data_IF_883420524762
#
_entry.id   IF_883420524762
#
_cell.length_a   1.000
_cell.length_b   1.000
_cell.length_c   1.000
_cell.angle_alpha   90.00
_cell.angle_beta   90.00
_cell.angle_gamma   90.00
#
_symmetry.space_group_name_H-M   'P 1'
#
loop_
_entity.id
_entity.type
_entity.pdbx_description
1 polymer ?
#
# COMPACT_ATOMS: atom_id res chain seq x y z
N UNK A 1 17.17 -8.72 12.26
CA UNK A 1 16.16 -8.07 12.47
C UNK A 1 14.57 -8.61 12.71
N UNK A 2 14.09 -8.37 14.18
CA UNK A 2 12.54 -9.06 14.39
C UNK A 2 12.13 -7.72 13.47
N UNK A 3 11.56 -8.55 12.49
CA UNK A 3 10.31 -7.56 11.72
C UNK A 3 9.08 -7.87 12.36
N UNK A 4 8.22 -7.19 12.82
CA UNK A 4 6.99 -7.21 13.38
C UNK A 4 6.12 -6.92 11.81
N UNK A 5 5.78 -8.17 11.74
CA UNK A 5 4.74 -7.96 10.37
C UNK A 5 3.20 -8.26 11.23
N UNK A 6 2.61 -6.92 11.41
CA UNK A 6 1.06 -6.83 11.65
C UNK A 6 0.24 -6.87 10.17
N UNK A 7 -0.11 -8.07 10.02
CA UNK A 7 -1.66 -8.41 9.15
C UNK A 7 -2.70 -8.22 9.84
N UNK A 8 -3.26 -7.32 9.82
CA UNK A 8 -4.62 -6.82 10.18
C UNK A 8 -5.38 -7.30 9.20
N UNK A 9 -6.79 -8.39 9.01
CA UNK A 9 -7.46 -8.91 8.47
C UNK A 9 -9.19 -7.87 8.68
N UNK A 10 -9.71 -7.29 7.72
CA UNK A 10 -10.88 -6.86 8.18
C UNK A 10 -12.05 -7.89 7.84
N UNK A 11 -12.80 -8.06 8.55
CA UNK A 11 -13.91 -9.42 8.45
C UNK A 11 -15.43 -8.28 8.48
N UNK A 12 -16.08 -8.03 7.37
CA UNK A 12 -16.71 -7.40 7.19
C UNK A 12 -18.21 -8.54 6.30
N UNK A 13 -18.69 -9.55 7.22
CA UNK A 13 -19.95 -10.57 6.55
C UNK A 13 -20.60 -9.57 5.48
N UNK A 14 -21.01 -9.83 4.30
CA UNK A 14 -22.26 -9.42 3.84
C UNK A 14 -22.33 -10.32 2.63
N UNK A 15 -23.04 -10.97 2.02
CA UNK A 15 -23.68 -12.55 1.38
C UNK A 15 -24.69 -11.43 0.14
N UNK A 16 -23.91 -11.50 -0.46
CA UNK A 16 -24.89 -11.54 -1.89
C UNK A 16 -24.38 -12.76 -3.20
N UNK A 17 -25.68 -13.26 -3.35
CA UNK A 17 -25.39 -14.63 -4.43
C UNK A 17 -25.27 -13.83 -5.68
N UNK A 18 -24.41 -14.50 -6.34
CA UNK A 18 -24.16 -14.42 -7.76
C UNK A 18 -25.54 -15.21 -8.53
N UNK A 19 -25.73 -14.61 -9.34
CA UNK A 19 -26.82 -14.84 -10.49
C UNK A 19 -26.58 -15.49 -11.78
N UNK A 20 -25.76 -16.32 -12.40
CA UNK A 20 -25.07 -16.13 -14.01
C UNK A 20 -26.33 -16.20 -14.94
N UNK A 21 -26.60 -15.28 -15.96
CA UNK A 21 -27.14 -15.24 -17.38
C UNK A 21 -28.39 -15.13 -17.72
N UNK A 22 -28.57 -13.91 -18.72
CA UNK A 22 -28.81 -14.36 -20.16
C UNK A 22 -29.48 -12.65 -20.26
N UNK A 23 -29.33 -12.07 -21.21
CA UNK A 23 -28.79 -12.38 -22.96
C UNK A 23 -29.85 -12.17 -23.93
N UNK A 24 -29.96 -10.70 -23.83
CA UNK A 24 -30.89 -10.62 -25.26
C UNK A 24 -30.79 -8.99 -25.54
N UNK A 25 -29.57 -8.39 -26.53
CA UNK A 25 -29.11 -7.10 -26.88
C UNK A 25 -30.76 -6.48 -28.28
N UNK A 26 -31.18 -5.80 -27.95
CA UNK A 26 -31.54 -4.96 -29.00
C UNK A 26 -31.53 -3.42 -28.99
N UNK A 27 -30.76 -2.96 -30.45
CA UNK A 27 -31.24 -1.82 -31.06
C UNK A 27 -30.13 -0.70 -30.85
N UNK A 28 -29.36 -0.46 -31.87
CA UNK A 28 -28.08 0.47 -32.15
C UNK A 28 -28.73 1.54 -32.99
N UNK A 29 -29.72 2.72 -32.58
CA UNK A 29 -30.06 3.58 -32.96
C UNK A 29 -28.70 4.74 -33.58
N UNK A 30 -28.74 4.78 -35.12
CA UNK A 30 -27.66 5.99 -35.43
C UNK A 30 -27.58 7.58 -35.76
N UNK A 31 -28.22 7.45 -34.74
CA UNK A 31 -28.39 9.18 -34.57
C UNK A 31 -27.67 10.43 -33.88
N UNK A 32 -26.53 9.77 -33.08
CA UNK A 32 -26.04 10.56 -31.88
C UNK A 32 -25.00 11.22 -33.09
N UNK A 33 -24.40 12.10 -32.50
CA UNK A 33 -23.14 12.91 -33.20
C UNK A 33 -22.07 12.46 -32.42
N UNK A 34 -20.79 12.23 -32.65
CA UNK A 34 -19.60 11.95 -31.61
C UNK A 34 -19.05 13.15 -30.57
N UNK A 35 -19.29 12.77 -29.41
CA UNK A 35 -19.03 13.65 -28.35
C UNK A 35 -19.57 14.39 -27.44
N UNK A 36 -20.17 13.32 -26.26
CA UNK A 36 -20.20 13.95 -24.97
C UNK A 36 -20.15 12.44 -24.31
N UNK A 37 -19.73 12.15 -22.97
CA UNK A 37 -19.08 10.76 -22.63
C UNK A 37 -20.57 10.88 -21.42
N UNK A 38 -20.67 9.84 -21.74
CA UNK A 38 -20.91 8.91 -20.71
C UNK A 38 -22.27 8.13 -19.75
N UNK A 39 -23.27 8.95 -19.88
CA UNK A 39 -24.32 9.24 -19.08
C UNK A 39 -26.15 9.97 -20.32
N UNK A 40 -27.06 9.34 -19.62
CA UNK A 40 -28.28 9.77 -20.19
C UNK A 40 -28.35 10.91 -19.26
N UNK A 41 -28.53 12.27 -19.90
CA UNK A 41 -28.75 13.03 -19.08
C UNK A 41 -30.05 12.54 -17.77
N UNK A 42 -30.29 12.44 -16.87
CA UNK A 42 -30.86 12.57 -15.73
C UNK A 42 -31.48 14.19 -15.56
N UNK A 43 -32.31 13.91 -16.61
CA UNK A 43 -33.16 15.33 -15.65
C UNK A 43 -34.00 15.09 -14.84
N UNK A 44 -33.08 15.52 -13.72
CA UNK A 44 -33.60 15.12 -12.44
C UNK A 44 -34.51 16.88 -12.31
N UNK A 45 -35.63 16.38 -12.04
CA UNK A 45 -36.44 18.39 -11.80
C UNK A 45 -35.90 18.36 -10.16
N UNK A 46 -34.72 19.69 -10.50
CA UNK A 46 -34.10 20.56 -9.35
C UNK A 46 -35.21 21.03 -8.52
N UNK A 47 -36.20 21.19 -8.77
CA UNK A 47 -37.22 21.65 -7.90
C UNK A 47 -37.72 20.76 -6.82
N UNK A 48 -37.50 19.49 -7.05
CA UNK A 48 -38.16 19.01 -6.28
C UNK A 48 -36.87 17.94 -5.02
N UNK A 49 -36.87 18.70 -4.10
CA UNK A 49 -35.70 18.79 -2.66
C UNK A 49 -36.12 18.66 -1.29
N UNK A 50 -36.57 17.91 -0.91
CA UNK A 50 -37.54 17.70 0.63
C UNK A 50 -37.03 18.55 1.33
N UNK A 51 -35.73 17.85 1.85
CA UNK A 51 -35.08 18.18 3.46
C UNK A 51 -33.99 19.59 2.65
N UNK A 52 -33.60 19.86 1.68
CA UNK A 52 -33.27 20.77 0.95
C UNK A 52 -31.56 21.29 1.38
N UNK A 53 -31.11 19.69 1.07
CA UNK A 53 -29.80 19.39 1.33
C UNK A 53 -28.80 20.08 -0.08
N UNK A 54 -29.90 19.76 -0.97
CA UNK A 54 -29.02 20.55 -2.54
C UNK A 54 -29.03 18.83 -3.17
N UNK A 55 -28.99 18.01 -3.06
CA UNK A 55 -29.64 16.55 -3.95
C UNK A 55 -31.13 16.51 -4.31
N UNK A 56 -31.69 15.64 -5.00
CA UNK A 56 -32.55 15.97 -5.70
C UNK A 56 -33.81 14.24 -5.09
N UNK A 57 -34.83 14.89 -4.83
CA UNK A 57 -35.40 13.47 -4.19
C UNK A 57 -35.28 12.00 -5.25
N UNK A 58 -35.34 12.46 -6.32
CA UNK A 58 -35.41 11.25 -7.56
C UNK A 58 -33.97 10.83 -7.61
N UNK A 59 -32.75 11.24 -7.11
CA UNK A 59 -31.68 10.71 -7.04
C UNK A 59 -31.32 9.94 -5.62
N UNK A 60 -31.81 10.72 -4.53
CA UNK A 60 -32.10 9.95 -3.22
C UNK A 60 -32.97 9.02 -3.32
N UNK A 61 -33.88 8.61 -3.52
CA UNK A 61 -34.91 7.67 -3.38
C UNK A 61 -35.37 7.47 -2.48
N UNK A 62 -36.16 6.94 -2.42
CA UNK A 62 -37.32 6.27 -1.23
C UNK A 62 -36.15 5.34 -0.28
N UNK A 63 -35.36 4.68 -0.87
CA UNK A 63 -34.81 3.99 -0.07
C UNK A 63 -34.00 4.62 1.32
N UNK A 64 -33.48 3.66 2.37
CA UNK A 64 -33.42 3.59 3.40
C UNK A 64 -32.13 3.22 3.73
N UNK A 65 -31.20 3.86 3.58
CA UNK A 65 -29.47 3.13 3.72
C UNK A 65 -28.92 3.25 4.50
N UNK A 66 -28.92 3.66 5.38
CA UNK A 66 -28.47 3.24 7.02
C UNK A 66 -29.41 2.38 7.92
N UNK A 67 -30.48 2.45 7.72
CA UNK A 67 -31.62 1.40 8.27
C UNK A 67 -32.55 2.34 9.50
N UNK A 68 -32.09 3.71 9.59
CA UNK A 68 -32.92 4.37 10.92
C UNK A 68 -34.19 4.39 11.04
N UNK A 69 -35.27 4.23 9.41
CA UNK A 69 -36.37 4.26 9.04
C UNK A 69 -36.86 5.57 8.39
N UNK A 70 -36.22 6.58 8.32
CA UNK A 70 -36.28 7.71 7.69
C UNK A 70 -35.47 7.42 5.89
N UNK A 71 -36.26 7.85 5.56
CA UNK A 71 -36.24 7.72 3.66
C UNK A 71 -35.39 8.80 3.10
N UNK A 72 -33.71 8.49 2.89
CA UNK A 72 -33.21 9.52 2.24
C UNK A 72 -33.30 10.17 1.67
N UNK A 73 -34.71 10.60 1.25
CA UNK A 73 -34.98 11.79 0.20
C UNK A 73 -35.29 12.65 1.34
N UNK A 74 -35.22 12.77 2.66
CA UNK A 74 -35.94 13.04 3.85
C UNK A 74 -35.30 13.00 4.73
N UNK A 75 -34.12 12.73 4.73
CA UNK A 75 -32.81 12.11 5.70
C UNK A 75 -31.59 13.20 5.65
N UNK A 76 -30.90 13.68 6.71
CA UNK A 76 -29.68 14.55 6.40
C UNK A 76 -28.50 14.06 6.40
N UNK A 77 -28.57 12.66 6.89
CA UNK A 77 -27.49 11.90 6.89
C UNK A 77 -27.31 10.71 6.11
N UNK A 78 -28.17 10.19 5.02
CA UNK A 78 -28.70 8.91 4.25
C UNK A 78 -27.28 7.92 4.66
N UNK A 79 -26.55 7.78 4.74
CA UNK A 79 -25.75 6.47 4.94
C UNK A 79 -25.23 6.49 6.81
N UNK A 80 -25.78 7.40 7.34
CA UNK A 80 -25.30 7.39 8.67
C UNK A 80 -24.12 7.67 9.30
N UNK A 81 -22.93 7.60 8.67
CA UNK A 81 -21.56 7.83 8.34
C UNK A 81 -21.36 9.27 9.49
N UNK A 82 -22.29 10.11 10.22
CA UNK A 82 -22.26 11.63 10.62
C UNK A 82 -21.73 12.62 9.97
N UNK A 83 -21.04 12.60 8.45
CA UNK A 83 -21.38 13.93 7.48
C UNK A 83 -22.78 13.76 7.18
N UNK A 84 -22.99 15.23 6.52
CA UNK A 84 -24.22 15.11 5.99
C UNK A 84 -24.39 15.58 4.91
N UNK A 85 -25.58 14.68 4.04
CA UNK A 85 -25.86 14.72 2.65
C UNK A 85 -25.39 15.83 2.03
N UNK A 86 -25.46 17.50 2.46
CA UNK A 86 -25.47 18.52 2.12
C UNK A 86 -23.96 18.86 1.80
N UNK A 87 -23.02 18.14 2.92
CA UNK A 87 -21.73 18.58 2.56
C UNK A 87 -21.04 17.77 1.73
N UNK A 88 -22.11 16.57 1.21
CA UNK A 88 -21.26 15.64 -0.09
C UNK A 88 -22.32 15.61 -1.10
N UNK A 89 -23.28 16.00 -1.00
CA UNK A 89 -24.14 16.40 -2.60
C UNK A 89 -23.35 17.33 -3.74
N UNK A 90 -22.01 17.78 -3.25
CA UNK A 90 -21.30 18.43 -4.75
C UNK A 90 -22.14 19.81 -5.27
N UNK A 91 -21.70 20.74 -6.28
CA UNK A 91 -22.23 21.85 -6.55
C UNK A 91 -23.82 20.88 -7.57
N UNK A 92 -23.85 19.78 -8.13
CA UNK A 92 -25.20 19.51 -8.90
C UNK A 92 -25.90 18.82 -7.97
N UNK A 93 -27.24 19.36 -7.93
CA UNK A 93 -28.49 18.09 -7.38
C UNK A 93 -28.73 16.83 -8.55
N UNK A 94 -28.42 17.15 -9.70
CA UNK A 94 -28.64 16.12 -10.15
C UNK A 94 -27.61 14.93 -10.50
N UNK A 95 -25.99 15.44 -10.20
CA UNK A 95 -25.24 14.75 -10.67
C UNK A 95 -24.69 14.88 -9.01
N UNK A 96 -24.78 13.89 -7.72
CA UNK A 96 -23.46 14.00 -6.91
C UNK A 96 -22.54 13.24 -7.21
N UNK A 97 -21.24 13.74 -6.64
CA UNK A 97 -20.07 12.56 -6.00
C UNK A 97 -19.97 11.60 -6.46
N UNK A 98 -19.34 10.57 -7.10
CA UNK A 98 -19.04 9.62 -7.16
C UNK A 98 -17.73 9.13 -7.03
N UNK A 99 -17.04 9.17 -6.32
CA UNK A 99 -15.06 9.43 -5.80
C UNK A 99 -14.39 8.27 -6.34
N UNK A 100 -15.01 6.97 -5.93
CA UNK A 100 -14.46 5.45 -6.18
C UNK A 100 -15.19 5.09 -7.24
N UNK A 101 -16.47 5.54 -7.99
CA UNK A 101 -17.12 4.70 -9.12
C UNK A 101 -17.62 3.68 -8.83
N UNK A 102 -17.91 2.66 -7.56
CA UNK A 102 -18.60 1.83 -7.46
C UNK A 102 -19.97 1.44 -7.20
N UNK A 103 -20.67 2.63 -7.88
CA UNK A 103 -21.70 2.96 -8.22
C UNK A 103 -22.72 2.98 -6.85
N UNK A 104 -22.34 3.23 -5.58
CA UNK A 104 -23.60 4.50 -4.74
C UNK A 104 -22.59 6.24 -5.18
N UNK A 105 -23.68 6.35 -4.53
CA UNK A 105 -22.88 8.01 -4.48
C UNK A 105 -22.65 8.30 -3.00
N UNK A 106 -21.77 9.14 -2.95
CA UNK A 106 -20.95 10.02 -1.88
C UNK A 106 -21.54 10.11 -0.59
N UNK A 107 -22.90 10.51 -0.93
CA UNK A 107 -23.81 10.68 0.72
C UNK A 107 -24.87 9.13 0.78
N UNK A 108 -24.44 8.03 -0.05
CA UNK A 108 -25.21 6.72 0.28
C UNK A 108 -23.56 5.86 0.73
N UNK A 109 -22.32 6.47 0.96
CA UNK A 109 -21.44 5.13 0.83
C UNK A 109 -20.32 5.74 2.32
N UNK A 110 -20.45 5.14 2.85
CA UNK A 110 -19.93 5.32 4.10
C UNK A 110 -18.10 5.61 4.12
N UNK A 111 -17.63 4.92 2.55
CA UNK A 111 -16.06 4.91 2.58
C UNK A 111 -16.29 5.22 0.96
N UNK A 112 -16.03 6.99 0.76
CA UNK A 112 -16.82 7.66 -0.54
C UNK A 112 -15.41 7.51 -1.66
N UNK A 113 -14.07 7.31 -0.96
CA UNK A 113 -12.68 6.84 -1.79
C UNK A 113 -12.51 5.56 -1.75
N UNK A 114 -13.09 4.86 -1.09
CA UNK A 114 -12.94 2.86 -0.89
C UNK A 114 -11.58 3.12 -0.70
N UNK A 115 -10.68 3.76 0.00
CA UNK A 115 -9.55 3.56 0.51
C UNK A 115 -9.51 2.31 1.70
N UNK A 116 -10.68 2.31 2.13
CA UNK A 116 -10.83 1.40 3.79
C UNK A 116 -10.68 2.06 5.16
N UNK A 117 -10.43 3.18 4.99
CA UNK A 117 -10.47 4.19 6.11
C UNK A 117 -11.99 4.75 5.86
N UNK A 118 -13.12 4.75 6.59
CA UNK A 118 -14.24 5.05 6.57
C UNK A 118 -14.46 6.11 6.53
N UNK A 119 -15.46 7.21 5.92
CA UNK A 119 -15.26 8.77 6.32
C UNK A 119 -15.72 9.35 7.39
N UNK A 120 -16.76 8.79 8.15
CA UNK A 120 -16.66 9.28 9.78
C UNK A 120 -15.18 9.32 10.24
N UNK A 121 -14.21 8.28 9.84
CA UNK A 121 -12.85 8.53 10.62
C UNK A 121 -11.93 9.56 10.03
N UNK A 122 -12.31 9.37 8.71
CA UNK A 122 -11.56 10.87 7.84
C UNK A 122 -11.71 11.89 8.59
N UNK A 123 -13.27 12.33 9.05
CA UNK A 123 -13.88 13.68 9.35
C UNK A 123 -12.97 13.78 10.84
N UNK A 124 -12.76 12.31 11.76
CA UNK A 124 -12.12 12.84 12.95
C UNK A 124 -10.75 12.82 13.03
N UNK A 125 -9.95 12.38 11.53
CA UNK A 125 -8.35 12.74 11.77
C UNK A 125 -8.25 14.27 11.01
N UNK A 126 -9.68 14.13 10.61
CA UNK A 126 -9.24 16.13 9.43
C UNK A 126 -8.51 15.41 7.77
N UNK A 127 -9.01 14.28 7.78
CA UNK A 127 -8.31 13.68 5.96
C UNK A 127 -9.43 14.30 5.32
N UNK A 128 -8.97 14.40 3.67
CA UNK A 128 -10.60 14.39 3.25
C UNK A 128 -10.98 13.21 2.68
N UNK A 129 -12.26 12.41 3.13
CA UNK A 129 -13.04 11.39 2.75
C UNK A 129 -13.61 10.99 1.07
N UNK A 130 -12.91 12.14 0.17
CA UNK A 130 -12.78 11.69 -0.90
C UNK A 130 -11.88 11.75 -1.75
N UNK A 131 -10.85 11.24 -0.86
CA UNK A 131 -9.22 11.25 -1.46
C UNK A 131 -8.49 10.49 -0.74
N UNK A 132 -7.95 9.21 -1.36
CA UNK A 132 -7.16 8.41 -0.95
C UNK A 132 -5.78 8.87 -0.44
N UNK A 133 -5.21 9.93 -0.45
CA UNK A 133 -4.19 9.96 -0.41
C UNK A 133 -4.12 11.83 0.14
N UNK A 134 -5.12 12.13 1.41
CA UNK A 134 -5.07 13.59 1.56
C UNK A 134 -3.95 14.70 1.44
N UNK A 135 -2.77 14.43 1.47
CA UNK A 135 -1.62 14.96 1.82
C UNK A 135 -0.65 14.89 0.21
N UNK A 136 -1.15 14.10 -0.12
CA UNK A 136 -0.42 13.89 -1.64
C UNK A 136 1.19 13.21 -1.76
N UNK A 137 1.06 12.81 -0.74
CA UNK A 137 2.88 12.15 -0.40
C UNK A 137 2.70 10.68 -1.29
N UNK A 138 2.15 9.97 -1.76
CA UNK A 138 1.77 8.84 -2.49
C UNK A 138 1.88 7.46 -1.11
N UNK A 139 1.40 7.78 -0.17
CA UNK A 139 0.97 6.87 1.09
C UNK A 139 -0.30 7.10 1.14
N UNK A 140 -1.43 5.85 1.40
CA UNK A 140 -2.62 6.24 1.71
C UNK A 140 -3.17 6.72 3.24
N UNK A 141 -3.88 7.38 3.27
CA UNK A 141 -4.61 7.63 4.56
C UNK A 141 -4.81 7.14 5.44
N UNK A 142 -5.51 5.60 5.30
CA UNK A 142 -5.51 3.93 5.61
C UNK A 142 -3.93 3.93 6.19
N UNK A 143 -3.07 3.57 4.87
CA UNK A 143 -1.51 3.50 5.61
C UNK A 143 -0.27 4.13 6.37
N UNK A 144 -1.05 5.28 6.09
CA UNK A 144 -0.36 6.25 7.50
C UNK A 144 -1.40 6.39 8.91
N UNK A 145 -2.69 6.07 8.68
CA UNK A 145 -3.10 6.04 10.44
C UNK A 145 -2.82 4.56 10.87
N UNK A 146 -3.15 3.97 10.10
CA UNK A 146 -2.80 2.19 10.75
C UNK A 146 -2.06 1.24 10.26
N UNK A 147 -1.28 1.49 9.34
CA UNK A 147 0.10 1.07 8.95
C UNK A 147 1.31 1.74 9.50
N UNK A 148 1.60 2.80 9.95
CA UNK A 148 2.66 3.09 10.26
C UNK A 148 2.55 4.37 11.48
N UNK A 149 1.90 4.79 11.61
CA UNK A 149 1.11 5.68 13.06
C UNK A 149 1.77 7.18 12.51
N UNK A 150 2.08 7.49 11.23
CA UNK A 150 2.09 8.93 10.89
C UNK A 150 1.30 9.90 10.69
N UNK A 151 1.12 10.97 10.35
CA UNK A 151 0.56 12.20 10.05
C UNK A 151 -0.09 11.90 9.20
N UNK A 152 -1.31 12.04 8.19
CA UNK A 152 -2.27 11.65 6.79
C UNK A 152 -2.20 13.45 6.45
N UNK A 153 -2.13 14.10 7.18
CA UNK A 153 -1.85 15.62 6.87
C UNK A 153 -0.58 16.15 6.45
N UNK A 154 0.12 15.60 6.83
CA UNK A 154 1.68 16.00 6.94
C UNK A 154 2.19 15.59 5.72
N UNK A 155 2.97 16.02 4.44
CA UNK A 155 3.26 15.45 3.83
C UNK A 155 5.08 15.30 3.69
N UNK A 156 5.92 15.88 4.97
CA UNK A 156 7.26 15.68 5.33
C UNK A 156 6.85 14.01 6.35
N UNK A 157 5.84 13.52 7.23
CA UNK A 157 5.45 12.40 7.54
C UNK A 157 4.93 10.96 7.21
N UNK A 158 6.12 11.35 5.84
CA UNK A 158 5.82 9.65 5.48
C UNK A 158 6.59 8.50 6.21
N UNK A 159 6.48 6.88 5.25
CA UNK A 159 6.80 6.13 5.68
C UNK A 159 8.02 6.05 6.22
N UNK A 160 8.74 5.97 7.33
CA UNK A 160 10.12 5.90 7.46
C UNK A 160 11.05 4.68 6.63
N UNK A 161 12.22 5.39 6.46
CA UNK A 161 13.06 4.18 5.55
C UNK A 161 13.38 3.12 6.46
N UNK A 162 12.87 1.97 6.16
CA UNK A 162 12.71 0.49 6.69
C UNK A 162 11.63 -0.08 6.96
N UNK A 163 10.51 0.75 6.96
CA UNK A 163 9.28 -0.01 7.29
C UNK A 163 8.36 -0.30 5.53
N UNK A 164 7.67 -1.50 5.77
CA UNK A 164 6.83 -1.60 4.61
C UNK A 164 5.33 -1.68 4.97
N UNK A 165 4.69 -1.02 4.30
CA UNK A 165 3.06 -1.75 4.60
C UNK A 165 2.37 -2.48 3.38
N UNK A 166 1.63 -3.23 3.60
CA UNK A 166 0.44 -3.73 2.05
C UNK A 166 -0.77 -3.89 2.85
N UNK A 167 -1.11 -2.72 1.98
CA UNK A 167 -2.76 -2.99 2.13
C UNK A 167 -3.25 -3.88 1.61
N UNK A 168 -4.13 -4.84 1.82
CA UNK A 168 -5.07 -5.71 0.86
C UNK A 168 -6.52 -5.56 0.68
N UNK A 169 -6.89 -5.60 -0.36
CA UNK A 169 -8.09 -5.15 -0.85
C UNK A 169 -8.89 -5.77 -0.34
N UNK A 170 -10.17 -5.83 0.39
CA UNK A 170 -11.03 -6.17 1.07
C UNK A 170 -12.06 -7.03 -0.18
N UNK A 171 -12.19 -8.69 -0.65
CA UNK A 171 -13.07 -9.08 -1.72
C UNK A 171 -12.37 -8.94 -2.87
N UNK A 172 -11.37 -7.59 -3.03
CA UNK A 172 -10.58 -7.08 -4.47
C UNK A 172 -9.89 -8.72 -4.89
N UNK A 173 -9.69 -8.50 -6.31
CA UNK A 173 -8.89 -9.58 -6.83
C UNK A 173 -7.45 -9.61 -6.37
N UNK A 174 -6.69 -10.92 -6.23
CA UNK A 174 -5.38 -11.61 -5.67
C UNK A 174 -4.44 -10.64 -6.25
N UNK A 175 -3.90 -9.83 -5.62
CA UNK A 175 -2.62 -8.78 -5.74
C UNK A 175 -1.41 -9.85 -5.38
N UNK A 176 -0.69 -9.72 -6.05
CA UNK A 176 0.81 -10.23 -6.14
C UNK A 176 1.98 -9.35 -5.93
N UNK A 177 2.38 -9.05 -4.83
CA UNK A 177 3.46 -8.08 -4.68
C UNK A 177 4.97 -8.75 -4.29
N UNK A 178 6.33 -8.15 -5.04
CA UNK A 178 7.49 -8.82 -5.10
C UNK A 178 7.92 -8.37 -4.27
N UNK A 179 8.33 -8.87 -2.96
CA UNK A 179 9.42 -8.04 -1.72
C UNK A 179 10.82 -8.29 -2.58
N UNK A 180 11.82 -7.91 -2.17
CA UNK A 180 13.09 -7.65 -2.55
C UNK A 180 14.03 -7.43 -1.40
N UNK A 181 14.50 -8.29 -0.33
CA UNK A 181 15.20 -8.48 0.73
C UNK A 181 16.61 -8.58 0.04
N UNK A 182 17.55 -7.63 0.22
CA UNK A 182 18.92 -8.05 -0.30
C UNK A 182 19.20 -7.88 1.27
N UNK A 183 20.47 -9.27 1.42
CA UNK A 183 20.63 -9.33 2.50
C UNK A 183 22.17 -8.71 2.70
N UNK A 184 22.08 -7.73 3.77
CA UNK A 184 23.70 -7.40 3.63
C UNK A 184 24.43 -8.00 5.05
N UNK A 185 25.65 -8.44 4.73
CA UNK A 185 26.03 -8.57 6.12
C UNK A 185 26.91 -7.31 6.86
N UNK A 186 26.15 -7.67 8.20
CA UNK A 186 26.53 -6.24 9.10
C UNK A 186 27.90 -7.01 9.77
N UNK A 187 28.37 -8.18 10.26
CA UNK A 187 28.98 -8.66 10.73
C UNK A 187 29.58 -10.38 10.06
N UNK A 188 31.25 -10.45 10.58
CA UNK A 188 32.06 -11.49 9.91
C UNK A 188 33.05 -11.25 10.38
N UNK A 189 33.48 -12.86 10.65
CA UNK A 189 34.77 -13.23 11.04
C UNK A 189 35.59 -13.66 9.87
N UNK A 190 36.60 -13.05 9.43
CA UNK A 190 37.32 -13.91 8.54
C UNK A 190 38.60 -14.38 8.63
N UNK A 191 39.00 -15.37 8.22
CA UNK A 191 40.26 -15.96 9.28
C UNK A 191 40.70 -16.59 7.96
N UNK A 192 41.92 -16.58 7.86
CA UNK A 192 43.34 -16.36 6.55
C UNK A 192 44.35 -17.79 6.96
N UNK A 193 43.92 -19.04 6.35
CA UNK A 193 45.29 -19.83 6.31
C UNK A 193 45.49 -20.08 5.46
N UNK A 194 47.18 -19.73 5.65
CA UNK A 194 48.23 -19.38 4.79
C UNK A 194 49.41 -20.51 4.92
N UNK A 195 49.70 -21.53 4.32
CA UNK A 195 50.43 -22.09 3.99
C UNK A 195 51.93 -21.58 4.10
N UNK A 196 52.83 -21.69 5.29
CA UNK A 196 53.89 -21.08 5.60
C UNK A 196 55.40 -21.79 4.86
N UNK A 197 54.98 -23.21 4.83
CA UNK A 197 55.91 -24.49 4.33
C UNK A 197 57.21 -23.68 2.57
N UNK A 198 58.46 -24.60 2.57
CA UNK A 198 58.62 -24.89 1.37
C UNK A 198 59.20 -23.28 1.04
N UNK A 199 59.15 -23.67 -0.61
CA UNK A 199 59.93 -22.70 -1.36
C UNK A 199 59.27 -21.19 -1.99
N UNK A 200 57.70 -21.31 -1.48
CA UNK A 200 57.59 -19.74 -1.62
C UNK A 200 57.70 -18.76 -1.20
N UNK A 201 58.65 -18.27 -0.66
CA UNK A 201 58.60 -17.36 0.10
C UNK A 201 58.40 -15.74 -0.39
N UNK A 202 58.95 -15.92 -2.13
CA UNK A 202 58.51 -14.45 -3.00
C UNK A 202 56.74 -14.49 -2.92
N UNK A 203 56.52 -15.88 -3.23
CA UNK A 203 55.14 -15.96 -3.31
C UNK A 203 53.89 -15.83 -2.35
N UNK A 204 54.72 -15.82 -0.88
CA UNK A 204 53.98 -15.11 0.36
C UNK A 204 54.36 -13.54 0.50
N UNK A 205 55.26 -12.81 0.09
CA UNK A 205 55.16 -11.66 -0.37
C UNK A 205 54.02 -10.74 -1.15
N UNK A 206 54.05 -11.24 -2.29
CA UNK A 206 53.23 -11.28 -3.33
C UNK A 206 51.30 -11.43 -2.63
N UNK A 207 51.29 -12.34 -1.57
CA UNK A 207 49.75 -13.20 -0.95
C UNK A 207 50.04 -11.85 -0.22
N UNK A 208 50.81 -11.64 0.34
CA UNK A 208 50.53 -10.77 1.90
C UNK A 208 50.20 -9.37 1.65
N UNK A 209 50.76 -8.88 0.26
CA UNK A 209 50.95 -7.45 -0.28
C UNK A 209 49.38 -7.51 -0.68
N UNK A 210 49.07 -8.16 -1.42
CA UNK A 210 47.72 -8.55 -1.97
C UNK A 210 46.39 -8.49 -1.22
N UNK A 211 46.58 -9.44 -0.24
CA UNK A 211 45.58 -9.84 0.98
C UNK A 211 45.29 -8.26 1.50
N UNK A 212 46.48 -7.39 1.90
CA UNK A 212 46.59 -5.83 2.68
C UNK A 212 46.12 -4.95 1.90
N UNK A 213 46.62 -5.07 0.71
CA UNK A 213 45.98 -3.89 -0.30
C UNK A 213 44.64 -3.96 -0.98
N UNK A 214 44.40 -5.13 -1.38
CA UNK A 214 43.32 -5.39 -2.10
C UNK A 214 41.99 -6.12 -1.53
N UNK A 215 42.31 -7.53 -0.78
CA UNK A 215 40.77 -8.02 -0.29
C UNK A 215 40.48 -7.76 1.05
N UNK A 216 41.47 -7.46 2.25
CA UNK A 216 41.03 -6.46 3.28
C UNK A 216 40.18 -5.46 3.16
N UNK A 217 40.86 -4.25 2.19
CA UNK A 217 40.03 -3.12 1.88
C UNK A 217 38.75 -3.14 1.49
N UNK A 218 38.64 -3.90 0.66
CA UNK A 218 37.66 -4.44 -0.19
C UNK A 218 36.32 -5.07 0.19
N UNK A 219 36.54 -6.39 1.49
CA UNK A 219 35.46 -6.36 2.67
C UNK A 219 35.82 -5.56 3.62
N UNK A 220 36.43 -4.75 4.23
CA UNK A 220 36.28 -3.66 4.89
C UNK A 220 35.13 -2.86 4.29
N UNK A 221 35.01 -2.80 2.66
CA UNK A 221 34.19 -1.73 2.18
C UNK A 221 32.87 -2.35 2.33
N UNK A 222 32.81 -3.48 2.01
CA UNK A 222 31.68 -4.24 1.63
C UNK A 222 30.42 -4.72 3.37
N UNK A 223 31.67 -4.99 4.12
CA UNK A 223 30.84 -5.63 5.60
C UNK A 223 31.56 -4.45 6.91
N UNK A 224 30.78 -3.52 7.50
CA UNK A 224 30.54 -2.60 8.43
C UNK A 224 31.52 -2.99 9.66
N UNK A 225 31.46 -4.64 10.22
CA UNK A 225 32.36 -4.65 11.11
C UNK A 225 32.81 -6.02 11.08
N UNK A 226 33.93 -5.87 10.32
CA UNK A 226 34.75 -7.32 10.06
C UNK A 226 35.86 -7.74 11.01
N UNK A 227 36.64 -8.63 11.07
CA UNK A 227 37.43 -9.28 12.17
C UNK A 227 37.98 -9.95 11.32
N UNK A 228 39.41 -9.87 11.00
CA UNK A 228 40.13 -10.54 10.31
C UNK A 228 41.39 -11.26 11.34
N UNK A 229 41.28 -12.55 11.27
CA UNK A 229 42.42 -13.56 11.64
C UNK A 229 43.55 -13.94 10.76
N UNK A 230 44.71 -14.55 10.62
CA UNK A 230 45.63 -15.04 9.61
C UNK A 230 46.15 -15.91 10.84
N UNK A 231 46.49 -17.58 10.32
CA UNK A 231 47.37 -18.21 10.74
C UNK A 231 47.83 -18.87 9.82
N UNK A 232 49.43 -19.35 10.40
CA UNK A 232 49.95 -20.52 9.47
C UNK A 232 49.96 -21.99 9.60
N UNK A 233 49.83 -22.46 8.28
CA UNK A 233 49.79 -23.47 8.32
C UNK A 233 51.12 -24.55 8.21
N UNK A 234 52.32 -25.35 8.94
CA UNK A 234 53.41 -25.87 9.07
C UNK A 234 53.54 -26.86 8.55
N UNK A 235 53.72 -27.99 8.03
CA UNK A 235 53.95 -29.50 7.61
C UNK A 235 55.12 -29.84 8.61
N UNK A 236 54.66 -30.35 9.55
CA UNK A 236 55.15 -31.63 10.37
C UNK A 236 55.80 -32.38 9.78
N UNK A 237 57.08 -32.56 10.11
CA UNK A 237 58.23 -33.71 9.53
C UNK A 237 57.84 -34.69 10.63
N UNK A 238 57.02 -35.91 9.96
CA UNK A 238 57.04 -37.47 10.51
C UNK A 238 57.80 -37.67 10.65
N UNK A 239 59.43 -37.32 9.69
CA UNK A 239 60.64 -38.69 9.35
C UNK A 239 61.61 -37.63 9.80
N UNK A 240 62.84 -38.41 10.37
CA UNK A 240 63.86 -38.10 10.30
C UNK A 240 64.91 -37.12 9.79
N UNK A 241 64.66 -36.90 8.62
CA UNK A 241 65.37 -35.96 7.97
C UNK A 241 64.34 -34.97 6.71
N UNK A 242 63.06 -35.07 7.11
CA UNK A 242 62.45 -33.24 6.63
C UNK A 242 61.70 -33.63 5.09
N UNK A 243 61.86 -34.75 4.70
CA UNK A 243 61.13 -35.11 3.44
C UNK A 243 59.65 -35.16 3.34
N UNK A 244 59.05 -34.58 2.81
CA UNK A 244 57.51 -34.11 2.10
C UNK A 244 57.41 -35.22 0.92
N UNK A 245 56.13 -35.91 1.27
CA UNK A 245 55.63 -36.41 -0.14
C UNK A 245 54.67 -35.55 -1.05
#
# INVERSE_FOLDING_TARGET
>A
MTFRVSIFLLAGALAFGCDPGSGDRPGRDSSVPPGTDGGPPVSCDDDTDTDGDGIADVIETDADTDGDGIPNSMDEDSDGDGILDADEAGPNPCLPPNNDSDGLFDFLDTDSDNDGLPDAREAELGTDPTNVDSDGDGVTDLGEVDGTGTDPNDPGSTIPPGDFFVVLPYNGDRAERVLRFDTSISVADVFFLVDMTGSMQQERTNLIQGLVSTIIPGIQSAIPNVQFGAGGLDDYPYMSYGGTE
#
